data_IF_106452923487
#
_entry.id   IF_106452923487
#
_cell.length_a   1.000
_cell.length_b   1.000
_cell.length_c   1.000
_cell.angle_alpha   90.00
_cell.angle_beta   90.00
_cell.angle_gamma   90.00
#
_symmetry.space_group_name_H-M   'P 1'
#
loop_
_entity.id
_entity.type
_entity.pdbx_description
1 polymer ?
#
# COMPACT_ATOMS: atom_id res chain seq x y z
N UNK A 1 -10.31 3.09 20.35
CA UNK A 1 -9.69 2.22 19.38
C UNK A 1 -9.15 0.88 19.87
N UNK A 2 -9.25 0.02 18.90
CA UNK A 2 -8.54 -1.38 19.28
C UNK A 2 -7.26 -1.63 19.09
N UNK A 3 -6.77 -2.02 20.41
CA UNK A 3 -5.46 -1.73 20.94
C UNK A 3 -4.76 -2.71 19.55
N UNK A 4 -3.97 -1.70 18.37
CA UNK A 4 -3.27 -2.79 17.59
C UNK A 4 -1.58 -3.46 18.12
N UNK A 5 -1.62 -4.94 18.39
CA UNK A 5 -1.16 -5.26 19.22
C UNK A 5 -0.26 -6.26 17.90
N UNK A 6 1.47 -5.93 17.77
CA UNK A 6 2.06 -6.99 16.91
C UNK A 6 1.91 -6.34 15.27
N UNK A 7 1.92 -4.89 15.47
CA UNK A 7 2.67 -4.34 14.08
C UNK A 7 4.08 -4.83 13.54
N UNK A 8 4.07 -5.49 12.61
CA UNK A 8 5.93 -5.60 12.02
C UNK A 8 6.26 -4.90 11.94
N UNK A 9 7.40 -4.17 12.39
CA UNK A 9 8.63 -3.24 12.17
C UNK A 9 8.20 -3.29 10.39
N UNK A 10 8.35 -4.03 9.63
CA UNK A 10 8.39 -4.18 8.56
C UNK A 10 7.61 -3.21 7.96
N UNK A 11 6.44 -3.46 7.78
CA UNK A 11 5.06 -2.88 7.97
C UNK A 11 5.40 -1.08 8.23
N UNK A 12 5.78 -1.11 9.35
CA UNK A 12 6.08 0.27 10.08
C UNK A 12 7.42 1.51 9.36
N UNK A 13 8.43 0.51 9.45
CA UNK A 13 9.55 1.43 8.62
C UNK A 13 9.04 2.09 7.30
N UNK A 14 8.40 1.46 6.14
CA UNK A 14 7.92 1.93 5.33
C UNK A 14 7.10 3.34 5.65
N UNK A 15 6.34 2.95 6.55
CA UNK A 15 4.73 3.98 6.57
C UNK A 15 5.61 5.52 7.34
N UNK A 16 6.89 5.10 8.56
CA UNK A 16 7.74 6.09 9.12
C UNK A 16 8.23 7.11 8.09
N UNK A 17 8.99 6.45 7.33
CA UNK A 17 9.82 6.91 6.19
C UNK A 17 8.57 8.26 5.81
N UNK A 18 7.58 7.56 5.04
CA UNK A 18 6.53 8.73 4.10
C UNK A 18 6.16 9.45 5.25
N UNK A 19 5.99 9.45 6.32
CA UNK A 19 5.80 9.99 7.49
C UNK A 19 6.30 11.53 7.23
N UNK A 20 7.56 10.82 7.89
CA UNK A 20 8.63 11.47 8.49
C UNK A 20 9.15 12.15 7.23
N UNK A 21 9.39 12.42 6.09
CA UNK A 21 9.43 12.76 4.21
C UNK A 21 8.36 13.91 4.05
N UNK A 22 6.83 13.54 4.84
CA UNK A 22 6.00 14.22 4.35
C UNK A 22 6.24 15.62 5.07
N UNK A 23 6.50 15.68 6.47
CA UNK A 23 7.36 16.50 7.18
C UNK A 23 8.11 18.15 6.80
N UNK A 24 8.94 17.12 6.02
CA UNK A 24 9.95 17.93 5.07
C UNK A 24 9.29 19.71 4.20
N UNK A 25 10.78 20.92 4.54
CA UNK A 25 10.13 21.79 3.54
C UNK A 25 10.44 21.18 2.38
N UNK A 26 10.65 20.88 1.36
CA UNK A 26 10.48 20.07 0.35
C UNK A 26 10.74 18.60 0.01
N UNK A 27 9.77 18.15 0.13
CA UNK A 27 9.57 16.30 0.52
C UNK A 27 10.24 16.10 -0.70
N UNK A 28 10.68 15.27 -0.85
CA UNK A 28 10.51 13.87 -1.57
C UNK A 28 9.06 13.39 -2.32
N UNK A 29 8.29 13.17 -1.35
CA UNK A 29 7.11 12.44 -1.22
C UNK A 29 5.89 13.10 -0.33
N UNK A 30 4.70 13.14 -0.64
CA UNK A 30 3.85 14.28 -0.11
C UNK A 30 2.24 12.78 0.30
N UNK A 31 2.93 12.29 1.12
CA UNK A 31 1.83 11.55 1.64
C UNK A 31 1.48 10.97 2.98
N UNK A 32 0.22 12.36 2.44
CA UNK A 32 -0.71 12.79 4.33
C UNK A 32 -1.31 11.88 4.98
N UNK A 33 -1.44 10.98 4.26
CA UNK A 33 -2.52 9.53 4.91
C UNK A 33 -1.22 8.36 5.80
N UNK A 34 0.33 8.84 4.76
CA UNK A 34 0.99 8.27 5.71
C UNK A 34 1.19 9.01 7.46
N UNK A 35 1.34 10.06 7.07
CA UNK A 35 1.44 11.02 8.27
C UNK A 35 0.14 10.75 9.61
N UNK A 36 -1.12 10.59 8.87
CA UNK A 36 -1.97 10.63 9.19
C UNK A 36 -2.23 9.47 10.63
N UNK A 37 -1.77 8.50 9.62
CA UNK A 37 -1.31 6.87 9.98
C UNK A 37 -0.95 6.28 11.09
N UNK A 38 0.54 7.40 10.93
CA UNK A 38 1.52 7.42 11.93
C UNK A 38 1.48 8.00 13.34
N UNK A 39 0.37 9.68 12.85
CA UNK A 39 0.11 10.17 14.01
C UNK A 39 -0.92 9.27 15.39
N UNK A 40 -1.70 8.95 14.80
CA UNK A 40 -2.51 7.43 15.24
C UNK A 40 -2.33 6.69 16.17
N UNK A 41 -1.07 6.03 15.81
CA UNK A 41 -0.53 5.15 16.00
C UNK A 41 0.02 5.54 17.42
N UNK A 42 -0.21 3.97 18.56
CA UNK A 42 0.03 4.07 19.89
C UNK A 42 1.96 4.19 20.15
N UNK A 43 1.81 4.91 21.47
CA UNK A 43 3.46 6.05 21.25
C UNK A 43 4.60 4.50 21.24
N UNK A 44 3.91 3.10 21.36
CA UNK A 44 4.91 1.71 21.51
C UNK A 44 5.38 1.90 20.02
N UNK A 45 4.87 1.98 19.12
CA UNK A 45 5.07 1.86 17.59
C UNK A 45 5.84 3.38 17.08
N UNK A 46 5.65 4.45 17.75
CA UNK A 46 6.08 5.64 17.31
C UNK A 46 7.87 5.61 17.69
N UNK A 47 8.63 4.16 18.03
CA UNK A 47 9.63 4.83 19.20
C UNK A 47 10.48 3.73 17.52
N UNK A 48 9.78 3.10 16.61
CA UNK A 48 10.53 2.45 15.59
C UNK A 48 11.35 3.38 14.67
N UNK A 49 13.07 3.39 14.83
CA UNK A 49 13.45 4.01 14.35
C UNK A 49 13.83 4.21 12.68
N UNK A 50 13.50 5.28 11.85
CA UNK A 50 13.79 5.04 10.67
C UNK A 50 14.83 6.02 10.58
N UNK A 51 16.04 5.48 9.35
CA UNK A 51 17.31 6.71 9.83
C UNK A 51 17.48 7.39 8.48
N UNK A 52 17.80 8.76 8.12
CA UNK A 52 17.84 9.12 7.66
C UNK A 52 18.18 8.81 5.99
N UNK A 53 18.96 7.98 5.40
CA UNK A 53 19.36 7.08 4.62
C UNK A 53 18.12 6.19 4.12
N UNK A 54 17.65 5.44 5.04
CA UNK A 54 16.19 4.50 4.57
C UNK A 54 15.16 5.44 4.45
N UNK A 55 15.04 6.71 5.46
CA UNK A 55 13.80 7.48 4.60
C UNK A 55 13.97 7.92 3.37
N UNK A 56 15.36 8.06 2.95
CA UNK A 56 15.35 8.68 1.41
C UNK A 56 15.41 7.84 0.48
N UNK A 57 15.81 6.33 0.74
CA UNK A 57 15.67 5.56 -0.45
C UNK A 57 14.09 5.20 -0.30
N UNK A 58 13.37 4.51 0.75
CA UNK A 58 12.30 4.80 0.40
C UNK A 58 11.19 5.63 -0.21
N UNK A 59 11.15 6.63 0.25
CA UNK A 59 10.73 7.83 -0.47
C UNK A 59 11.30 7.92 -2.07
N UNK A 60 12.46 7.66 -2.49
CA UNK A 60 12.79 7.69 -3.38
C UNK A 60 12.06 6.52 -4.24
N UNK A 61 12.04 5.69 -3.99
CA UNK A 61 11.75 4.32 -4.49
C UNK A 61 9.95 3.92 -4.68
N UNK A 62 9.74 4.49 -3.67
CA UNK A 62 7.87 4.76 -4.01
C UNK A 62 7.71 6.49 -4.97
N UNK A 63 8.46 6.96 -4.92
CA UNK A 63 8.28 7.74 -6.00
C UNK A 63 8.25 7.28 -7.57
N UNK A 64 9.42 6.71 -7.96
CA UNK A 64 9.31 5.76 -8.97
C UNK A 64 8.71 5.04 -9.31
N UNK A 65 8.39 3.89 -8.26
CA UNK A 65 7.44 2.86 -8.46
C UNK A 65 5.69 4.29 -8.87
N UNK A 66 5.64 5.20 -7.87
CA UNK A 66 4.15 5.75 -8.52
C UNK A 66 4.04 6.05 -10.00
N UNK A 67 5.59 6.72 -10.33
CA UNK A 67 5.53 7.40 -11.25
C UNK A 67 4.82 6.55 -12.98
N UNK A 68 6.01 5.27 -12.31
CA UNK A 68 6.02 3.85 -13.02
C UNK A 68 4.35 3.36 -13.00
N UNK A 69 3.95 3.09 -12.27
CA UNK A 69 2.15 3.04 -12.43
C UNK A 69 1.13 3.78 -12.50
N UNK A 70 1.89 4.78 -12.27
CA UNK A 70 0.54 6.46 -12.98
C UNK A 70 0.84 6.68 -14.41
N UNK A 71 2.34 6.19 -14.97
CA UNK A 71 1.98 6.09 -16.64
C UNK A 71 1.16 4.77 -17.06
N UNK A 72 1.56 3.41 -16.76
CA UNK A 72 0.68 2.42 -16.94
C UNK A 72 -0.79 2.31 -16.83
N UNK A 73 -1.36 3.03 -15.95
CA UNK A 73 -2.54 3.08 -15.46
C UNK A 73 -2.75 4.21 -16.57
N UNK A 74 -2.58 5.14 -17.04
CA UNK A 74 -2.84 6.13 -18.19
C UNK A 74 -2.62 5.94 -19.05
N UNK A 75 -1.97 4.47 -19.68
CA UNK A 75 -2.20 3.64 -20.89
C UNK A 75 -2.69 2.57 -20.95
N UNK A 76 -3.26 2.32 -20.02
CA UNK A 76 -4.29 0.83 -20.14
C UNK A 76 -5.44 1.18 -19.49
N UNK A 77 -6.98 1.04 -20.19
CA UNK A 77 -8.08 1.39 -19.22
C UNK A 77 -8.56 0.67 -18.43
N UNK A 78 -8.24 -0.90 -18.43
CA UNK A 78 -8.50 -1.75 -18.03
C UNK A 78 -7.56 -2.73 -17.01
N UNK A 79 -6.48 -1.80 -16.47
CA UNK A 79 -5.58 -2.18 -15.94
C UNK A 79 -6.07 -2.39 -14.74
N UNK A 80 -5.69 -4.12 -13.94
CA UNK A 80 -5.48 -4.22 -12.42
C UNK A 80 -4.56 -4.13 -11.81
N UNK A 81 -4.38 -3.94 -10.81
CA UNK A 81 -3.24 -3.60 -10.07
C UNK A 81 -3.55 -4.51 -9.11
N UNK A 82 -2.49 -5.42 -8.54
CA UNK A 82 -2.33 -6.37 -7.62
C UNK A 82 -0.48 -6.04 -7.00
N UNK A 83 -1.10 -5.30 -5.43
CA UNK A 83 0.19 -5.24 -4.49
C UNK A 83 0.37 -5.59 -4.09
N UNK A 84 1.55 -7.03 -3.58
CA UNK A 84 1.69 -8.16 -2.89
C UNK A 84 2.79 -7.38 -1.91
N UNK A 85 2.42 -7.86 -0.75
CA UNK A 85 3.02 -7.57 0.51
C UNK A 85 2.77 -5.96 0.81
N UNK A 86 1.50 -5.69 0.47
CA UNK A 86 1.21 -4.35 0.27
C UNK A 86 1.52 -3.87 2.05
N UNK A 87 1.89 -3.98 3.28
CA UNK A 87 1.69 -3.79 3.95
C UNK A 87 0.62 -2.44 5.02
N UNK A 88 1.34 -1.21 5.16
CA UNK A 88 0.50 -0.30 4.93
C UNK A 88 0.94 0.97 3.97
N UNK A 89 1.16 0.36 2.55
CA UNK A 89 1.33 1.51 1.73
C UNK A 89 -0.06 2.18 1.83
N UNK A 90 0.09 3.34 0.79
CA UNK A 90 -1.03 4.33 0.57
C UNK A 90 -1.27 4.20 -0.42
N UNK A 91 -0.67 3.38 -1.78
CA UNK A 91 -0.35 4.27 -2.96
C UNK A 91 -2.20 4.26 -3.34
N UNK A 92 -2.96 3.33 -3.32
CA UNK A 92 -4.32 3.26 -3.96
C UNK A 92 -4.75 4.46 -3.61
N UNK A 93 -4.59 5.32 -2.54
CA UNK A 93 -5.22 6.41 -1.55
C UNK A 93 -4.78 7.58 -2.19
N UNK A 94 -3.15 7.75 -2.89
CA UNK A 94 -2.63 8.51 -3.45
C UNK A 94 -3.29 8.50 -5.16
N UNK A 95 -3.88 7.54 -5.45
CA UNK A 95 -3.73 7.30 -6.96
C UNK A 95 -5.62 7.50 -6.78
N UNK A 96 -6.47 7.54 -6.01
CA UNK A 96 -7.77 7.44 -5.95
C UNK A 96 -8.95 8.36 -6.90
N UNK A 97 -8.07 9.11 -7.26
CA UNK A 97 -8.80 10.17 -8.32
C UNK A 97 -8.58 9.61 -9.93
N UNK A 98 -8.10 8.32 -9.74
CA UNK A 98 -8.02 7.69 -10.98
C UNK A 98 -8.97 6.17 -11.02
N UNK A 99 -9.60 5.59 -12.06
CA UNK A 99 -10.76 4.77 -11.80
C UNK A 99 -10.09 3.84 -12.30
N UNK A 100 -9.27 3.06 -11.19
CA UNK A 100 -8.10 2.13 -11.35
C UNK A 100 -9.00 0.50 -10.32
N UNK A 101 -8.88 -0.63 -10.72
CA UNK A 101 -9.39 -1.51 -10.08
C UNK A 101 -7.54 -2.05 -9.66
N UNK A 102 -7.59 -2.31 -7.94
CA UNK A 102 -7.16 -2.40 -7.23
C UNK A 102 -6.82 -3.56 -6.10
N UNK A 103 -5.90 -4.17 -5.81
CA UNK A 103 -6.09 -5.38 -4.96
C UNK A 103 -4.83 -5.46 -4.04
N UNK A 104 -4.81 -4.82 -3.17
CA UNK A 104 -3.80 -5.58 -2.26
C UNK A 104 -3.88 -6.44 -1.47
N UNK A 105 -3.10 -7.56 -1.67
CA UNK A 105 -2.62 -9.11 -1.11
C UNK A 105 -1.20 -8.92 -0.26
N UNK A 106 -1.43 -9.42 1.10
CA UNK A 106 -0.68 -9.93 2.30
C UNK A 106 -1.20 -11.07 2.90
N UNK A 107 -0.56 -11.21 4.38
CA UNK A 107 -0.50 -12.29 5.10
C UNK A 107 -1.87 -11.60 5.96
N UNK A 108 -2.63 -12.78 6.64
CA UNK A 108 -3.49 -12.45 7.65
C UNK A 108 -3.25 -11.28 8.73
N UNK A 109 -2.70 -11.59 9.19
CA UNK A 109 -2.11 -10.47 10.26
C UNK A 109 -2.02 -8.87 9.88
N UNK A 110 -1.57 -8.61 8.26
CA UNK A 110 -0.97 -7.71 8.05
C UNK A 110 -2.49 -7.53 7.59
N UNK A 111 -3.08 -8.04 7.04
CA UNK A 111 -4.59 -6.88 5.96
C UNK A 111 -5.55 -6.63 7.37
N UNK A 112 -5.45 -7.47 8.34
CA UNK A 112 -6.34 -7.33 9.67
C UNK A 112 -5.90 -5.78 9.99
N UNK A 113 -4.65 -5.60 10.38
CA UNK A 113 -3.76 -4.53 11.32
C UNK A 113 -4.41 -3.40 9.24
N UNK A 114 -4.21 -3.73 8.27
CA UNK A 114 -4.55 -2.88 7.85
C UNK A 114 -5.91 -2.32 7.45
N UNK A 115 -6.96 -3.29 7.43
CA UNK A 115 -8.54 -3.15 7.45
C UNK A 115 -9.00 -2.13 8.77
N UNK A 116 -7.88 -1.67 9.94
CA UNK A 116 -8.49 -0.59 10.47
C UNK A 116 -7.98 0.79 10.39
N UNK A 117 -7.52 1.03 9.14
CA UNK A 117 -6.66 2.08 8.48
C UNK A 117 -7.63 2.67 7.02
N UNK A 118 -7.70 1.49 6.33
CA UNK A 118 -8.40 1.24 4.84
C UNK A 118 -9.64 0.36 4.59
N UNK A 119 -10.57 1.15 3.87
CA UNK A 119 -11.85 0.78 3.90
C UNK A 119 -12.21 0.05 2.01
N UNK A 120 -12.50 -1.04 1.91
CA UNK A 120 -12.47 -1.81 0.81
C UNK A 120 -13.96 -0.61 -0.30
N UNK A 121 -14.08 -0.93 -1.21
CA UNK A 121 -14.71 -0.14 -2.13
C UNK A 121 -14.84 -1.47 -3.33
N UNK A 122 -15.51 -0.58 -4.27
CA UNK A 122 -16.09 -1.26 -5.56
C UNK A 122 -14.92 -1.78 -6.79
N UNK A 123 -13.98 -1.08 -5.99
CA UNK A 123 -12.60 -0.79 -7.29
C UNK A 123 -11.62 -1.02 -6.29
N UNK A 124 -11.51 -1.29 -5.52
CA UNK A 124 -10.48 -1.78 -4.11
C UNK A 124 -10.71 -2.78 -3.21
N UNK A 125 -9.85 -3.87 -3.24
CA UNK A 125 -9.47 -5.20 -2.95
C UNK A 125 -8.79 -5.42 -1.92
N UNK A 126 -9.18 -6.31 -0.91
CA UNK A 126 -7.79 -6.96 0.14
C UNK A 126 -8.01 -8.46 -0.01
N UNK A 127 -7.26 -8.97 -0.28
CA UNK A 127 -7.00 -10.52 -0.15
C UNK A 127 -5.94 -10.85 1.10
N UNK A 128 -5.86 -11.58 2.02
CA UNK A 128 -5.75 -12.17 3.14
C UNK A 128 -5.16 -13.46 3.07
N UNK A 129 -4.28 -13.55 2.21
CA UNK A 129 -3.80 -14.90 1.96
C UNK A 129 -2.03 -14.29 1.59
N UNK A 130 -1.03 -15.98 2.43
CA UNK A 130 0.05 -14.97 1.82
C UNK A 130 0.32 -15.52 0.42
N UNK A 131 1.48 -14.71 -0.54
CA UNK A 131 1.63 -15.00 -2.02
C UNK A 131 2.12 -15.98 -2.61
N UNK A 132 2.02 -17.21 -1.57
CA UNK A 132 2.54 -18.23 -2.06
C UNK A 132 1.32 -19.10 -1.81
N UNK A 133 0.19 -18.98 -1.29
CA UNK A 133 -1.01 -19.50 -1.53
C UNK A 133 -1.88 -18.80 -3.00
N UNK A 134 -1.63 -20.25 -4.23
CA UNK A 134 -2.00 -19.35 -5.12
C UNK A 134 -3.35 -19.54 -5.27
N UNK A 135 -4.50 -19.65 -4.34
CA UNK A 135 -5.58 -19.57 -4.21
C UNK A 135 -6.13 -17.99 -4.72
N UNK A 136 -5.28 -17.05 -3.80
CA UNK A 136 -5.71 -15.61 -4.52
C UNK A 136 -5.78 -15.31 -5.73
N UNK A 137 -5.17 -16.11 -6.65
CA UNK A 137 -5.46 -16.09 -8.17
C UNK A 137 -6.84 -16.28 -8.45
N UNK A 138 -7.17 -16.76 -8.18
CA UNK A 138 -8.93 -17.55 -8.29
C UNK A 138 -9.71 -16.19 -7.16
N UNK A 139 -9.50 -15.78 -6.13
CA UNK A 139 -9.93 -14.40 -5.87
C UNK A 139 -10.11 -13.02 -6.52
N UNK A 140 -8.96 -13.15 -7.45
CA UNK A 140 -8.84 -12.11 -8.09
C UNK A 140 -9.82 -12.40 -9.71
N UNK A 141 -9.44 -13.69 -9.68
CA UNK A 141 -10.69 -13.56 -10.72
C UNK A 141 -12.55 -13.71 -10.49
N UNK A 142 -12.61 -13.73 -9.21
CA UNK A 142 -14.00 -13.56 -9.32
C UNK A 142 -14.63 -12.22 -8.48
N UNK A 143 -13.43 -11.16 -9.03
CA UNK A 143 -13.92 -9.72 -8.80
C UNK A 143 -15.05 -9.49 -10.17
N UNK A 144 -15.56 -8.37 -10.06
CA UNK A 144 -16.25 -7.93 -10.84
C UNK A 144 -16.16 -7.23 -11.93
N UNK A 145 -14.75 -6.65 -11.54
CA UNK A 145 -14.28 -6.06 -12.44
C UNK A 145 -12.96 -6.98 -13.25
N UNK A 146 -13.17 -7.61 -12.36
CA UNK A 146 -12.00 -9.04 -13.39
C UNK A 146 -12.41 -9.14 -15.01
N UNK A 147 -11.77 -9.68 -15.76
CA UNK A 147 -12.39 -9.90 -17.34
C UNK A 147 -10.81 -10.17 -17.92
N UNK A 148 -11.26 -11.39 -18.81
CA UNK A 148 -10.06 -12.34 -19.20
C UNK A 148 -9.39 -11.30 -20.14
N UNK A 149 -9.70 -10.15 -20.63
CA UNK A 149 -8.61 -9.60 -21.59
C UNK A 149 -8.40 -8.26 -20.62
N UNK A 150 -8.67 -8.70 -19.29
CA UNK A 150 -7.54 -7.10 -18.43
C UNK A 150 -5.89 -7.09 -18.17
N UNK A 151 -5.64 -6.15 -18.02
CA UNK A 151 -4.17 -6.27 -18.29
C UNK A 151 -3.93 -5.71 -16.45
N UNK A 152 -2.99 -7.16 -16.31
CA UNK A 152 -2.34 -6.84 -14.38
C UNK A 152 -1.34 -6.75 -14.48
N UNK A 153 -1.18 -5.33 -13.66
CA UNK A 153 0.54 -4.88 -13.26
C UNK A 153 0.32 -5.64 -11.40
N UNK A 154 1.75 -6.17 -11.20
CA UNK A 154 1.86 -6.50 -10.22
C UNK A 154 2.74 -5.45 -9.38
N UNK A 155 2.53 -5.28 -8.17
CA UNK A 155 4.02 -4.70 -7.70
C UNK A 155 4.04 -4.94 -6.50
N UNK A 156 5.79 -5.55 -6.80
CA UNK A 156 6.25 -5.99 -5.08
C UNK A 156 7.46 -5.18 -4.95
N UNK A 157 7.14 -4.97 -3.43
CA UNK A 157 7.70 -3.90 -3.04
C UNK A 157 8.23 -4.49 -1.61
N UNK A 158 9.32 -4.59 -1.76
CA UNK A 158 10.61 -4.82 -0.29
C UNK A 158 11.34 -4.26 0.58
#
# INVERSE_FOLDING_TARGET
MKQLVGIPESMLIPLIARAKEYENEKPIIKDALSKKIFDGLDDMYKNVTCDDMSQIGISIRTVIIDCVTKRLIKDNKDLIVVNIGCGLDTRFQRFNKEKISWIDLDVPESIEIRKTFFKESNSYKMISKSMLDYSWIDDVKNYKFFNSKSNILFIIEG
#
